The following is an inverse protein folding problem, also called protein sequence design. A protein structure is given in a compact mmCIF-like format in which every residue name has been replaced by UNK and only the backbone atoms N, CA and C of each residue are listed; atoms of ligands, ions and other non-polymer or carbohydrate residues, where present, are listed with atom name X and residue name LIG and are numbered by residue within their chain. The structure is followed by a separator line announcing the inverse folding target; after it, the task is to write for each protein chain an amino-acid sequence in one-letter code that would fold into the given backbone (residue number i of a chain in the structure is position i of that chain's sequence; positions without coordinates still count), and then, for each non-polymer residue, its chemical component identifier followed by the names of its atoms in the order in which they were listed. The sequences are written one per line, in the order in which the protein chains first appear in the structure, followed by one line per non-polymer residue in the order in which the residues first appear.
data_IF_320463883754
#
_entry.id   IF_320463883754
#
_cell.length_a   1.000
_cell.length_b   1.000
_cell.length_c   1.000
_cell.angle_alpha   90.00
_cell.angle_beta   90.00
_cell.angle_gamma   90.00
#
_symmetry.space_group_name_H-M   'P 1'
#
loop_
_entity.id
_entity.type
_entity.pdbx_description
1 polymer ?
#
# COMPACT_ATOMS: atom_id res chain seq x y z
N UNK A 1 -17.37 4.51 -13.74
CA UNK A 1 -17.70 3.58 -13.60
C UNK A 1 -19.00 2.85 -13.42
N UNK A 2 -18.89 2.26 -14.60
CA UNK A 2 -20.13 1.18 -14.93
C UNK A 2 -20.24 -0.09 -14.02
N UNK A 3 -21.65 -0.46 -14.44
CA UNK A 3 -22.16 -1.75 -13.66
C UNK A 3 -21.24 -2.93 -13.74
N UNK A 4 -20.91 -3.09 -14.96
CA UNK A 4 -20.07 -4.25 -15.89
C UNK A 4 -18.39 -3.97 -15.12
N UNK A 5 -18.03 -3.01 -15.22
CA UNK A 5 -16.11 -2.43 -14.63
C UNK A 5 -16.42 -3.03 -13.20
N UNK A 6 -17.48 -2.66 -12.19
CA UNK A 6 -17.62 -3.18 -10.88
C UNK A 6 -17.55 -4.35 -10.58
N UNK A 7 -18.23 -5.45 -11.31
CA UNK A 7 -18.44 -6.54 -11.61
C UNK A 7 -17.19 -7.55 -11.70
N UNK A 8 -16.25 -6.85 -12.59
CA UNK A 8 -15.18 -7.36 -13.47
C UNK A 8 -13.94 -7.21 -12.17
N UNK A 9 -13.85 -6.41 -11.78
CA UNK A 9 -13.44 -5.52 -10.22
C UNK A 9 -13.19 -6.58 -9.19
N UNK A 10 -14.87 -7.07 -8.95
CA UNK A 10 -15.31 -8.12 -7.90
C UNK A 10 -15.13 -9.13 -8.39
N UNK A 11 -14.73 -10.03 -9.95
CA UNK A 11 -14.52 -11.27 -10.14
C UNK A 11 -12.77 -11.33 -9.55
N UNK A 12 -12.31 -10.66 -10.59
CA UNK A 12 -10.87 -10.49 -9.84
C UNK A 12 -10.29 -10.56 -8.64
N UNK A 13 -10.94 -9.25 -8.02
CA UNK A 13 -11.15 -9.35 -6.43
C UNK A 13 -11.24 -10.84 -5.84
N UNK A 14 -12.04 -11.42 -6.29
CA UNK A 14 -12.12 -12.99 -5.38
C UNK A 14 -11.12 -14.13 -6.09
N UNK A 15 -10.65 -13.75 -7.35
CA UNK A 15 -9.74 -14.82 -7.82
C UNK A 15 -8.01 -14.40 -7.23
N UNK A 16 -7.35 -12.68 -7.11
CA UNK A 16 -6.61 -12.79 -6.65
C UNK A 16 -6.79 -13.01 -5.15
N UNK A 17 -7.75 -12.87 -3.86
CA UNK A 17 -8.09 -13.49 -2.74
C UNK A 17 -7.65 -14.87 -3.04
N UNK A 18 -7.97 -15.71 -3.45
CA UNK A 18 -7.47 -17.21 -3.82
C UNK A 18 -5.97 -16.76 -3.96
N UNK A 19 -5.25 -16.31 -4.54
CA UNK A 19 -3.85 -16.47 -4.81
C UNK A 19 -3.23 -15.49 -3.13
N UNK A 20 -2.52 -16.68 -2.45
CA UNK A 20 -2.21 -16.52 -1.38
C UNK A 20 -0.98 -15.26 -1.46
N UNK A 21 -0.53 -15.60 -2.67
CA UNK A 21 0.86 -14.32 -2.78
C UNK A 21 0.46 -13.22 -3.43
N UNK A 22 1.18 -11.87 -2.54
CA UNK A 22 1.13 -10.67 -3.05
C UNK A 22 2.24 -10.46 -3.67
N UNK A 23 1.76 -9.36 -4.99
CA UNK A 23 3.04 -8.97 -5.58
C UNK A 23 4.16 -8.40 -4.92
N UNK A 24 5.24 -8.66 -5.50
CA UNK A 24 6.75 -8.10 -4.95
C UNK A 24 6.96 -6.94 -4.38
N UNK A 25 6.17 -5.83 -5.43
CA UNK A 25 5.90 -4.74 -5.33
C UNK A 25 4.90 -3.76 -3.86
N UNK A 26 3.63 -5.08 -3.52
CA UNK A 26 3.33 -4.23 -2.56
C UNK A 26 3.93 -5.30 -1.54
N UNK A 27 4.73 -6.33 -1.20
CA UNK A 27 5.35 -6.67 -0.20
C UNK A 27 6.60 -5.64 0.33
N UNK A 28 7.53 -5.07 -0.74
CA UNK A 28 8.47 -4.23 -0.54
C UNK A 28 7.66 -3.05 -0.65
N UNK A 29 6.70 -2.06 -1.34
CA UNK A 29 6.49 -0.76 -0.24
C UNK A 29 6.04 -1.00 1.19
N UNK A 30 4.90 -2.35 1.32
CA UNK A 30 4.71 -2.41 2.74
C UNK A 30 5.84 -2.34 3.63
N UNK A 31 6.98 -3.44 3.61
CA UNK A 31 8.07 -3.07 4.63
C UNK A 31 9.10 -1.83 4.63
N UNK A 32 8.93 -1.15 2.96
CA UNK A 32 9.55 0.12 3.49
C UNK A 32 8.59 0.86 4.70
N UNK A 33 7.78 1.18 4.31
CA UNK A 33 6.90 2.18 4.87
C UNK A 33 6.81 1.70 6.37
N UNK A 34 6.75 0.43 7.03
CA UNK A 34 6.99 0.02 8.28
C UNK A 34 8.64 0.38 9.06
N UNK A 35 9.70 0.78 7.41
CA UNK A 35 10.77 1.07 8.04
C UNK A 35 10.77 2.36 8.43
N UNK A 36 10.13 3.06 7.35
CA UNK A 36 10.52 4.75 7.37
C UNK A 36 9.29 5.27 8.83
N UNK A 37 8.40 3.96 8.99
CA UNK A 37 7.39 4.43 10.11
C UNK A 37 8.05 4.32 11.58
N UNK A 38 8.94 3.46 11.80
CA UNK A 38 9.66 3.07 12.77
C UNK A 38 10.86 3.83 13.17
N UNK A 39 11.47 4.43 12.06
CA UNK A 39 12.68 5.40 12.17
C UNK A 39 11.92 6.54 12.75
N UNK A 40 10.68 7.12 11.81
CA UNK A 40 10.00 8.64 12.35
C UNK A 40 9.64 8.45 13.52
N UNK A 41 8.94 7.16 14.51
CA UNK A 41 8.46 7.34 15.87
C UNK A 41 9.60 7.59 16.83
N UNK A 42 10.89 6.45 16.25
CA UNK A 42 12.32 6.79 17.25
C UNK A 42 12.53 8.14 17.35
N UNK A 43 12.67 8.30 16.09
CA UNK A 43 13.43 10.13 16.08
C UNK A 43 12.23 10.90 16.76
N UNK A 44 11.19 10.71 16.94
CA UNK A 44 10.19 11.88 17.90
C UNK A 44 10.21 11.29 19.14
N UNK A 45 10.46 10.35 19.69
CA UNK A 45 10.96 9.62 21.00
C UNK A 45 12.27 10.27 21.39
N UNK A 46 13.28 10.24 20.06
CA UNK A 46 13.98 10.54 20.70
C UNK A 46 14.73 12.64 21.04
N UNK A 47 14.08 13.06 20.09
CA UNK A 47 13.80 14.33 20.05
C UNK A 47 12.73 15.36 20.82
N UNK A 48 11.54 14.59 20.52
CA UNK A 48 9.99 15.17 21.13
C UNK A 48 9.67 15.56 19.43
N UNK A 49 9.90 15.85 18.89
CA UNK A 49 9.57 16.09 17.50
C UNK A 49 9.88 15.51 16.35
N UNK A 50 8.09 15.73 15.65
CA UNK A 50 7.85 15.20 14.60
C UNK A 50 8.42 16.04 13.21
N UNK A 51 9.13 15.26 12.59
CA UNK A 51 9.33 15.98 11.33
C UNK A 51 8.10 15.68 10.11
N UNK A 52 7.29 16.80 9.75
CA UNK A 52 6.22 17.22 8.67
C UNK A 52 6.44 16.45 7.65
N UNK A 53 7.55 16.60 7.16
CA UNK A 53 8.46 15.86 5.81
C UNK A 53 8.18 14.45 5.44
N UNK A 54 8.87 13.62 6.74
CA UNK A 54 8.62 12.15 6.76
C UNK A 54 7.56 11.99 6.51
N UNK A 55 6.62 12.54 7.97
CA UNK A 55 5.24 12.05 7.47
C UNK A 55 4.21 12.43 6.19
N UNK A 56 4.48 13.43 5.48
CA UNK A 56 3.91 13.55 3.93
C UNK A 56 4.66 12.39 3.21
N UNK A 57 5.74 12.02 3.02
CA UNK A 57 6.01 10.56 2.44
C UNK A 57 5.45 9.57 2.60
N UNK A 58 5.50 9.04 4.60
CA UNK A 58 4.80 7.86 4.52
C UNK A 58 3.60 7.96 4.33
N UNK A 59 2.51 9.17 4.57
CA UNK A 59 1.51 9.10 3.75
C UNK A 59 1.30 8.64 2.53
N UNK A 60 2.11 9.41 1.50
CA UNK A 60 2.38 9.26 -0.09
C UNK A 60 2.61 7.86 -0.53
N UNK A 61 3.59 7.14 0.60
CA UNK A 61 3.74 5.64 0.10
C UNK A 61 2.86 4.82 0.74
N UNK A 62 1.98 5.13 1.65
CA UNK A 62 0.50 4.44 1.96
C UNK A 62 -0.07 4.25 0.68
N UNK A 63 -0.75 5.74 0.65
CA UNK A 63 -1.79 5.97 -0.64
C UNK A 63 -1.30 5.22 -2.15
N UNK A 64 0.00 5.18 -2.22
CA UNK A 64 0.52 4.51 -3.37
C UNK A 64 0.61 3.40 -2.92
N UNK A 65 0.58 2.20 -2.26
CA UNK A 65 0.43 1.37 -1.41
C UNK A 65 -1.10 0.85 -1.86
N UNK A 66 -2.38 1.58 -1.74
CA UNK A 66 -3.33 1.54 -1.88
C UNK A 66 -3.62 1.40 -3.68
N UNK A 67 -3.61 2.15 -4.20
CA UNK A 67 -3.19 2.13 -5.84
C UNK A 67 -2.70 0.46 -5.89
N UNK A 68 -1.39 -0.06 -5.32
CA UNK A 68 -1.20 -1.20 -5.98
C UNK A 68 -1.67 -2.20 -5.80
N UNK A 69 -2.48 -1.88 -4.44
CA UNK A 69 -3.59 -3.05 -4.56
C UNK A 69 -4.64 -2.69 -5.01
N UNK A 70 -5.31 -1.71 -5.83
CA UNK A 70 -6.02 -1.88 -6.99
C UNK A 70 -5.91 -2.38 -8.04
N UNK A 71 -4.50 -1.84 -8.38
CA UNK A 71 -3.71 -2.68 -9.46
C UNK A 71 -3.99 -4.25 -9.85
N UNK A 72 -3.70 -4.54 -8.47
CA UNK A 72 -3.71 -5.86 -8.64
C UNK A 72 -5.19 -6.33 -8.26
N UNK A 73 -5.99 -6.16 -7.78
CA UNK A 73 -7.46 -6.24 -7.52
C UNK A 73 -7.97 -6.52 -9.13
N UNK A 74 -7.52 -5.54 -10.01
CA UNK A 74 -7.98 -5.50 -11.30
C UNK A 74 -6.61 -6.32 -11.69
N UNK A 75 -5.96 -6.98 -11.56
CA UNK A 75 -5.01 -7.88 -12.56
C UNK A 75 -4.44 -7.49 -13.32
N UNK A 76 -3.60 -5.81 -13.35
CA UNK A 76 -2.89 -5.07 -14.17
C UNK A 76 -1.27 -5.83 -13.26
N UNK A 77 -1.88 -6.25 -12.17
CA UNK A 77 0.21 -6.39 -12.03
C UNK A 77 0.01 -7.69 -10.89
N UNK A 78 1.29 -8.61 -10.90
CA UNK A 78 0.46 -9.98 -10.53
C UNK A 78 1.78 -10.60 -9.89
#
# INVERSE_FOLDING_TARGET
MTREESLQVFRHAQEHAENPYRPVAIISLKKEIETETLLAERYAQETGKVDEVVVKRIVGMKLRLEGLYLDWALGKIT
#
